data_IF_837139144165
#
_entry.id   IF_837139144165
#
_cell.length_a   1.000
_cell.length_b   1.000
_cell.length_c   1.000
_cell.angle_alpha   90.00
_cell.angle_beta   90.00
_cell.angle_gamma   90.00
#
_symmetry.space_group_name_H-M   'P 1'
#
loop_
_entity.id
_entity.type
_entity.pdbx_description
1 polymer ?
#
# COMPACT_ATOMS: atom_id res chain seq x y z
N UNK A 1 -0.37 11.44 -6.70
CA UNK A 1 -0.97 10.67 -7.68
C UNK A 1 -0.15 9.27 -7.81
N UNK A 2 -0.60 8.55 -7.05
CA UNK A 2 0.31 7.36 -6.47
C UNK A 2 -0.98 6.41 -7.05
N UNK A 3 -0.87 5.66 -7.10
CA UNK A 3 -1.80 4.07 -7.94
C UNK A 3 -2.21 3.36 -6.33
N UNK A 4 -2.73 2.47 -6.17
CA UNK A 4 -2.67 1.23 -4.81
C UNK A 4 -2.80 0.26 -5.75
N UNK A 5 -1.83 -1.05 -4.54
CA UNK A 5 -2.22 -1.90 -4.83
C UNK A 5 -3.21 -2.58 -3.69
N UNK A 6 -4.05 -3.77 -3.80
CA UNK A 6 -4.90 -3.78 -2.82
C UNK A 6 -3.83 -5.32 -2.57
N UNK A 7 -3.78 -5.32 -0.65
CA UNK A 7 -3.63 -6.86 -0.50
C UNK A 7 -4.74 -7.11 0.84
N UNK A 8 -4.95 -8.47 0.34
CA UNK A 8 -5.68 -9.37 1.28
C UNK A 8 -4.92 -10.12 2.60
N UNK A 9 -5.05 -9.62 3.61
CA UNK A 9 -4.24 -10.15 4.87
C UNK A 9 -4.50 -11.42 4.83
N UNK A 10 -5.69 -12.39 4.80
CA UNK A 10 -5.73 -13.53 4.58
C UNK A 10 -4.98 -14.20 3.72
N UNK A 11 -4.66 -13.69 2.30
CA UNK A 11 -3.86 -14.73 1.61
C UNK A 11 -2.54 -15.18 2.37
N UNK A 12 -2.23 -16.56 1.34
CA UNK A 12 -0.53 -16.95 2.27
C UNK A 12 0.30 -16.26 2.01
N UNK A 13 1.04 -16.26 3.04
CA UNK A 13 2.53 -14.93 2.86
C UNK A 13 3.22 -14.77 1.85
N UNK A 14 3.40 -16.04 1.24
CA UNK A 14 3.97 -15.99 -0.29
C UNK A 14 3.12 -15.35 -1.36
N UNK A 15 1.82 -15.43 -1.41
CA UNK A 15 1.48 -14.20 -2.16
C UNK A 15 1.22 -12.80 -2.10
N UNK A 16 1.61 -12.48 -0.97
CA UNK A 16 1.45 -11.00 -0.82
C UNK A 16 2.96 -10.60 -0.53
N UNK A 17 3.99 -11.75 -0.20
CA UNK A 17 5.27 -11.58 -0.92
C UNK A 17 5.88 -11.62 -2.58
N UNK A 18 5.29 -12.33 -2.98
CA UNK A 18 5.30 -11.75 -4.27
C UNK A 18 4.19 -10.53 -4.95
N UNK A 19 3.24 -10.50 -4.81
CA UNK A 19 2.75 -8.91 -5.08
C UNK A 19 3.34 -7.78 -4.89
N UNK A 20 4.17 -8.01 -3.12
CA UNK A 20 4.50 -6.66 -2.96
C UNK A 20 5.93 -6.56 -3.41
N UNK A 21 6.70 -7.63 -3.98
CA UNK A 21 7.77 -7.30 -4.83
C UNK A 21 8.12 -7.08 -6.25
N UNK A 22 6.39 -7.65 -6.85
CA UNK A 22 6.63 -7.66 -8.07
C UNK A 22 5.96 -6.34 -8.30
N UNK A 23 4.96 -5.41 -7.45
CA UNK A 23 4.38 -4.09 -7.71
C UNK A 23 5.38 -3.21 -7.31
N UNK A 24 6.63 -3.14 -6.27
CA UNK A 24 7.96 -2.64 -5.79
C UNK A 24 6.40 -1.19 -5.62
N UNK A 25 5.84 -1.43 -4.50
CA UNK A 25 4.99 0.21 -4.25
C UNK A 25 6.52 1.23 -3.39
N UNK A 26 5.86 2.26 -2.97
CA UNK A 26 6.94 3.04 -2.22
C UNK A 26 6.49 3.37 -1.02
N UNK A 27 5.34 3.05 -0.95
CA UNK A 27 4.84 2.36 0.91
C UNK A 27 3.80 1.62 0.88
N UNK A 28 3.47 0.78 2.25
CA UNK A 28 3.04 0.14 2.81
C UNK A 28 1.83 0.52 3.32
N UNK A 29 0.33 0.69 3.17
CA UNK A 29 -0.25 1.44 4.02
C UNK A 29 -1.14 0.05 5.15
N UNK A 30 -1.32 -0.03 6.06
CA UNK A 30 -1.59 -1.21 6.79
C UNK A 30 -2.13 -0.49 8.42
N UNK A 31 -2.97 -1.51 9.15
CA UNK A 31 -3.42 -1.62 10.53
C UNK A 31 -2.40 -2.54 11.45
N UNK A 32 -2.62 -2.14 12.41
CA UNK A 32 -1.94 -2.82 13.68
C UNK A 32 -2.14 -4.35 13.92
N UNK A 33 -3.77 -4.30 13.56
CA UNK A 33 -3.98 -5.69 13.72
C UNK A 33 -3.71 -6.89 12.53
N UNK A 34 -3.38 -6.46 11.63
CA UNK A 34 -2.62 -7.69 10.46
C UNK A 34 -1.45 -7.44 10.32
N UNK A 35 -0.43 -6.06 10.96
CA UNK A 35 1.23 -6.02 10.45
C UNK A 35 1.82 -7.60 10.52
N UNK A 36 1.09 -8.42 11.52
CA UNK A 36 2.03 -9.96 12.18
C UNK A 36 1.21 -10.94 11.11
N UNK A 37 0.74 -10.46 9.70
CA UNK A 37 0.76 -11.50 8.66
C UNK A 37 0.99 -10.37 7.10
N UNK A 38 1.73 -8.99 7.58
CA UNK A 38 2.89 -8.70 6.35
C UNK A 38 4.10 -9.29 6.13
N UNK A 39 4.31 -9.88 4.86
CA UNK A 39 6.15 -10.25 4.76
C UNK A 39 6.85 -9.17 4.86
N UNK A 40 8.25 -10.33 5.36
CA UNK A 40 9.74 -9.27 5.42
C UNK A 40 9.75 -7.99 4.50
N UNK A 41 9.38 -6.91 4.21
CA UNK A 41 10.16 -6.10 2.95
C UNK A 41 10.60 -4.88 3.45
N UNK A 42 11.81 -4.41 2.86
CA UNK A 42 12.03 -2.81 3.09
C UNK A 42 11.33 -1.62 2.68
N UNK A 43 9.62 -2.15 2.30
CA UNK A 43 9.12 -0.79 1.83
C UNK A 43 8.48 -0.65 3.13
N UNK A 44 8.52 0.78 3.43
CA UNK A 44 8.01 1.68 4.33
C UNK A 44 6.92 1.59 4.84
N UNK A 45 6.12 1.18 5.88
CA UNK A 45 4.87 0.62 6.47
C UNK A 45 4.48 1.93 7.30
N UNK A 46 3.11 2.31 6.80
CA UNK A 46 2.76 3.49 7.70
C UNK A 46 1.71 2.55 8.01
N UNK A 47 1.13 2.74 9.39
CA UNK A 47 -0.09 2.64 10.50
C UNK A 47 -0.78 3.45 10.57
N UNK A 48 -2.16 2.82 9.89
CA UNK A 48 -2.95 3.96 10.17
C UNK A 48 -3.84 4.20 11.33
N UNK A 49 -3.54 3.15 11.97
CA UNK A 49 -4.16 3.50 13.55
C UNK A 49 -3.15 4.52 14.77
N UNK A 50 -2.20 5.12 13.66
CA UNK A 50 -1.34 5.88 14.36
C UNK A 50 -2.08 7.35 14.36
N UNK A 51 -1.56 8.14 15.13
CA UNK A 51 -2.29 9.82 15.23
C UNK A 51 -1.71 10.62 14.30
N UNK A 52 -2.34 10.82 13.31
CA UNK A 52 -2.04 11.70 11.78
C UNK A 52 -2.96 13.35 12.03
N UNK A 53 -2.94 14.08 13.39
CA UNK A 53 -3.35 15.39 13.63
C UNK A 53 -2.48 16.32 13.27
N UNK A 54 -0.96 16.00 13.15
CA UNK A 54 -0.13 16.91 12.90
C UNK A 54 0.03 16.92 11.74
N UNK A 55 -0.62 15.82 10.54
CA UNK A 55 -0.49 16.04 8.97
C UNK A 55 -1.28 17.63 8.44
N UNK A 56 -1.04 17.53 7.55
CA UNK A 56 -1.28 19.00 6.69
C UNK A 56 -2.84 17.96 6.17
N UNK A 57 -3.95 19.13 6.45
CA UNK A 57 -5.28 18.95 5.86
C UNK A 57 -5.74 19.72 4.67
N UNK A 58 -4.62 20.31 4.19
CA UNK A 58 -4.85 21.19 2.75
C UNK A 58 -4.65 19.87 1.52
N UNK A 59 -5.36 20.04 0.74
CA UNK A 59 -5.22 19.37 -0.61
C UNK A 59 -3.55 19.25 -0.98
N UNK A 60 -2.92 17.84 -1.24
CA UNK A 60 -1.80 18.35 -1.71
C UNK A 60 -2.08 19.04 -3.07
N UNK A 61 -0.78 19.75 -3.47
CA UNK A 61 -0.66 20.25 -4.86
C UNK A 61 0.44 19.48 -5.81
N UNK A 62 -0.26 18.56 -6.63
CA UNK A 62 0.33 17.63 -7.02
C UNK A 62 0.09 17.12 -8.38
N UNK A 63 0.36 17.56 -9.63
CA UNK A 63 0.01 17.13 -11.21
C UNK A 63 -0.42 15.56 -11.48
N UNK A 64 -1.53 15.31 -11.88
CA UNK A 64 -2.04 14.20 -12.10
C UNK A 64 -2.44 14.41 -13.39
N UNK A 65 -3.00 13.37 -14.32
CA UNK A 65 -2.98 13.44 -15.43
C UNK A 65 -4.47 12.16 -15.70
N UNK A 66 -5.10 12.23 -16.56
CA UNK A 66 -6.17 10.77 -16.99
C UNK A 66 -5.18 9.56 -17.61
N UNK A 67 -4.02 9.65 -17.95
CA UNK A 67 -2.89 8.64 -18.16
C UNK A 67 -2.43 8.14 -16.91
N UNK A 68 -2.43 8.70 -15.65
CA UNK A 68 -1.84 8.04 -14.51
C UNK A 68 -2.59 7.22 -14.08
N UNK A 69 -1.67 5.63 -13.59
CA UNK A 69 -2.36 4.42 -12.76
C UNK A 69 -3.23 5.11 -11.94
N UNK A 70 -4.48 4.69 -11.65
CA UNK A 70 -5.67 4.41 -10.28
C UNK A 70 -4.86 3.51 -9.57
N UNK A 71 -5.07 2.56 -9.73
CA UNK A 71 -4.89 1.06 -9.05
C UNK A 71 -4.28 -0.07 -10.11
N UNK A 72 -3.63 -1.00 -9.44
CA UNK A 72 -3.40 -2.14 -9.88
C UNK A 72 -4.03 -3.58 -9.31
N UNK A 73 -4.87 -4.51 -10.12
CA UNK A 73 -5.12 -5.48 -9.26
C UNK A 73 -5.05 -6.99 -9.90
N UNK A 74 -4.14 -7.73 -8.76
CA UNK A 74 -3.82 -8.85 -9.52
C UNK A 74 -5.09 -10.28 -9.21
N UNK A 75 -4.91 -10.18 -10.13
CA UNK A 75 -5.73 -11.76 -10.89
C UNK A 75 -5.00 -12.98 -10.50
N UNK A 76 -5.60 -14.17 -10.59
CA UNK A 76 -5.25 -15.48 -10.09
C UNK A 76 -4.03 -15.73 -10.77
N UNK A 77 -3.66 -15.13 -11.83
CA UNK A 77 -2.94 -15.89 -12.99
C UNK A 77 -3.88 -17.02 -13.99
#
# INVERSE_FOLDING_TARGET
GAAYVPLDPAYPIERLAYTLDDSAPVALLSQRSVQGTLPVSEVPVICLDDDLQDESVCNPQVPVTPGNLAYVIYTSG
#
